data_IF_663214585422
#
_entry.id   IF_663214585422
#
_cell.length_a   1.000
_cell.length_b   1.000
_cell.length_c   1.000
_cell.angle_alpha   90.00
_cell.angle_beta   90.00
_cell.angle_gamma   90.00
#
_symmetry.space_group_name_H-M   'P 1'
#
loop_
_entity.id
_entity.type
_entity.pdbx_description
1 polymer ?
#
# COMPACT_ATOMS: atom_id res chain seq x y z
N UNK A 1 16.61 -31.93 24.25
CA UNK A 1 15.77 -31.35 25.11
C UNK A 1 16.04 -29.46 25.13
N UNK A 2 17.13 -29.05 25.21
CA UNK A 2 17.13 -27.30 24.44
C UNK A 2 17.27 -27.24 22.99
N UNK A 3 16.31 -26.67 22.66
CA UNK A 3 16.35 -26.31 21.50
C UNK A 3 14.77 -25.07 21.47
N UNK A 4 15.78 -23.94 20.77
CA UNK A 4 14.97 -22.86 20.31
C UNK A 4 14.56 -22.42 18.89
N UNK A 5 12.83 -23.31 18.46
CA UNK A 5 13.09 -22.54 17.40
C UNK A 5 12.18 -21.30 17.01
N UNK A 6 12.87 -20.63 16.19
CA UNK A 6 12.70 -19.28 15.55
C UNK A 6 11.92 -19.24 13.97
N UNK A 7 10.42 -18.91 14.10
CA UNK A 7 9.77 -18.76 13.04
C UNK A 7 9.80 -17.20 12.58
N UNK A 8 10.53 -16.76 11.77
CA UNK A 8 10.98 -15.06 11.44
C UNK A 8 10.28 -15.46 9.92
N UNK A 9 8.60 -15.26 9.91
CA UNK A 9 7.59 -14.85 9.36
C UNK A 9 7.31 -13.38 8.77
N UNK A 10 8.13 -12.94 7.37
CA UNK A 10 7.88 -11.80 7.28
C UNK A 10 6.70 -11.44 6.60
N UNK A 11 5.84 -12.06 6.16
CA UNK A 11 4.18 -12.41 5.44
C UNK A 11 3.42 -12.39 6.01
N UNK A 12 3.05 -12.50 7.47
CA UNK A 12 1.97 -13.23 8.20
C UNK A 12 0.73 -12.26 7.53
N UNK A 13 0.72 -11.41 7.43
CA UNK A 13 -0.61 -11.16 6.36
C UNK A 13 -1.09 -11.91 5.51
N UNK A 14 -0.52 -12.63 4.70
CA UNK A 14 -0.80 -14.22 3.87
C UNK A 14 -0.20 -15.20 4.04
N UNK A 15 -0.22 -15.58 5.19
CA UNK A 15 -0.02 -16.77 6.15
C UNK A 15 -1.44 -17.25 6.49
N UNK A 16 -2.60 -15.97 6.15
CA UNK A 16 -4.12 -16.17 6.11
C UNK A 16 -4.34 -15.66 5.25
N UNK A 17 -4.36 -15.63 3.96
CA UNK A 17 -4.51 -14.81 2.93
C UNK A 17 -6.02 -15.05 2.12
N UNK A 18 -7.01 -15.97 2.59
CA UNK A 18 -8.23 -15.48 2.30
C UNK A 18 -8.59 -14.66 3.46
N UNK A 19 -8.46 -14.45 4.84
CA UNK A 19 -8.70 -13.29 5.55
C UNK A 19 -8.48 -11.87 5.36
N UNK A 20 -7.04 -12.08 4.92
CA UNK A 20 -6.55 -10.26 4.74
C UNK A 20 -6.79 -10.20 3.35
N UNK A 21 -7.37 -10.80 2.36
CA UNK A 21 -7.89 -10.01 0.95
C UNK A 21 -9.02 -9.50 1.46
N UNK A 22 -10.11 -11.07 2.06
CA UNK A 22 -11.51 -10.11 1.92
C UNK A 22 -11.44 -8.52 3.50
N UNK A 23 -10.36 -8.56 4.31
CA UNK A 23 -10.27 -8.06 4.94
C UNK A 23 -9.92 -6.25 4.43
N UNK A 24 -8.96 -6.33 3.83
CA UNK A 24 -8.16 -4.96 2.70
C UNK A 24 -9.48 -4.70 1.73
N UNK A 25 -10.12 -5.49 1.33
CA UNK A 25 -11.58 -5.36 0.40
C UNK A 25 -12.60 -4.41 1.07
N UNK A 26 -12.63 -4.69 2.19
CA UNK A 26 -13.51 -4.03 3.28
C UNK A 26 -13.16 -2.75 3.42
N UNK A 27 -12.00 -2.48 3.65
CA UNK A 27 -11.65 -1.59 4.32
C UNK A 27 -11.31 -0.45 3.12
N UNK A 28 -11.01 -0.98 1.88
CA UNK A 28 -10.96 -0.38 0.57
C UNK A 28 -12.39 0.42 0.18
N UNK A 29 -13.32 -0.53 0.09
CA UNK A 29 -14.43 -0.13 0.16
C UNK A 29 -15.64 1.00 1.11
N UNK A 30 -15.00 0.69 2.58
CA UNK A 30 -14.78 1.90 3.49
C UNK A 30 -14.02 3.19 3.09
N UNK A 31 -13.43 2.85 2.87
CA UNK A 31 -12.08 4.29 3.28
C UNK A 31 -11.90 4.54 1.79
N UNK A 32 -11.41 3.85 0.87
CA UNK A 32 -10.91 4.28 -0.48
C UNK A 32 -12.00 4.56 -1.59
N UNK A 33 -12.83 3.48 -1.65
CA UNK A 33 -13.62 4.08 -2.67
C UNK A 33 -14.55 5.25 -3.04
N UNK A 34 -14.88 5.70 -1.39
CA UNK A 34 -15.29 7.13 -1.12
C UNK A 34 -14.81 8.37 -2.16
N UNK A 35 -13.26 8.10 -1.35
CA UNK A 35 -12.57 9.51 -1.96
C UNK A 35 -12.03 9.63 -3.61
N UNK A 36 -12.50 8.15 -4.15
CA UNK A 36 -12.60 7.91 -5.55
C UNK A 36 -13.72 8.74 -6.49
N UNK A 37 -14.56 8.47 -5.84
CA UNK A 37 -15.83 9.23 -6.19
C UNK A 37 -16.56 10.32 -5.68
N UNK A 38 -16.22 10.74 -5.10
CA UNK A 38 -16.39 12.13 -3.70
C UNK A 38 -15.20 12.56 -4.13
N UNK A 39 -14.24 12.85 -4.05
CA UNK A 39 -13.28 13.52 -4.27
C UNK A 39 -12.58 13.38 -3.30
N UNK A 40 -11.09 13.77 -3.02
CA UNK A 40 -10.33 13.62 -1.94
C UNK A 40 -10.07 14.95 -1.24
N UNK A 41 -10.71 15.13 -0.66
CA UNK A 41 -10.81 16.24 0.39
C UNK A 41 -9.54 16.65 1.59
N UNK A 42 -8.98 16.11 1.75
CA UNK A 42 -8.25 15.55 2.57
C UNK A 42 -6.53 15.00 2.20
N UNK A 43 -6.66 15.42 1.26
CA UNK A 43 -5.35 15.13 0.09
C UNK A 43 -4.64 13.25 0.25
N UNK A 44 -6.03 12.24 0.22
CA UNK A 44 -5.54 10.91 1.03
C UNK A 44 -4.70 10.49 -0.14
N UNK A 45 -5.95 10.45 -1.22
CA UNK A 45 -5.32 9.79 -2.43
C UNK A 45 -3.63 10.67 -3.19
N UNK A 46 -3.97 11.82 -3.37
CA UNK A 46 -2.79 13.02 -3.57
C UNK A 46 -1.53 12.20 -2.73
N UNK A 47 -1.72 12.18 -1.47
CA UNK A 47 -0.24 11.77 -0.72
C UNK A 47 0.04 10.22 -1.30
N UNK A 48 -1.10 9.54 -1.74
CA UNK A 48 -0.90 8.01 -1.78
C UNK A 48 -0.43 8.13 -3.51
N UNK A 49 -0.23 9.07 -4.36
CA UNK A 49 0.34 8.70 -5.74
C UNK A 49 1.41 8.99 -5.47
N UNK A 50 2.18 8.06 -6.03
CA UNK A 50 3.32 7.91 -6.56
C UNK A 50 3.66 8.76 -7.83
N UNK A 51 3.32 8.45 -9.14
CA UNK A 51 3.03 8.48 -10.03
C UNK A 51 2.13 9.65 -10.85
N UNK A 52 1.80 10.16 -11.52
CA UNK A 52 0.88 11.20 -12.26
C UNK A 52 1.37 10.89 -13.69
N UNK A 53 0.82 10.80 -14.57
CA UNK A 53 0.92 11.35 -15.92
C UNK A 53 2.16 11.00 -16.55
N UNK A 54 2.84 9.22 -16.21
CA UNK A 54 3.83 8.56 -16.30
C UNK A 54 5.10 9.42 -15.90
N UNK A 55 5.19 10.18 -14.79
CA UNK A 55 6.32 11.02 -13.90
C UNK A 55 6.07 10.69 -12.42
N UNK A 56 7.13 11.21 -11.94
CA UNK A 56 7.13 10.82 -10.56
C UNK A 56 6.77 11.78 -9.78
N UNK A 57 5.98 11.96 -9.02
CA UNK A 57 5.14 12.91 -8.08
C UNK A 57 6.13 13.94 -7.27
N UNK A 58 5.74 15.24 -6.69
CA UNK A 58 7.40 16.00 -6.14
C UNK A 58 7.31 15.40 -5.23
N UNK A 59 6.89 14.54 -4.14
CA UNK A 59 7.57 13.83 -2.93
C UNK A 59 7.83 12.77 -3.40
N UNK A 60 8.15 12.54 -4.52
CA UNK A 60 8.80 10.91 -5.13
C UNK A 60 9.86 11.25 -5.87
N UNK A 61 10.35 12.58 -6.19
CA UNK A 61 11.16 12.79 -7.24
C UNK A 61 12.80 12.42 -7.19
N UNK A 62 12.88 12.34 -6.06
CA UNK A 62 13.85 11.71 -5.36
C UNK A 62 14.51 10.07 -5.79
N UNK A 63 13.43 9.40 -6.48
CA UNK A 63 13.48 8.39 -7.03
C UNK A 63 13.85 8.45 -8.10
N UNK A 64 13.98 9.64 -9.07
CA UNK A 64 13.94 10.04 -9.88
C UNK A 64 15.47 9.01 -11.28
N UNK A 65 16.19 9.52 -10.64
CA UNK A 65 17.97 9.04 -11.34
C UNK A 65 17.82 6.97 -10.91
N UNK A 66 16.81 6.46 -9.91
CA UNK A 66 16.43 5.17 -9.86
C UNK A 66 15.64 4.79 -10.63
N UNK A 67 14.66 5.35 -11.47
CA UNK A 67 13.93 4.83 -12.51
C UNK A 67 14.14 5.13 -13.69
N UNK A 68 15.33 6.35 -13.96
CA UNK A 68 15.59 6.85 -15.11
C UNK A 68 16.96 5.65 -15.49
N UNK A 69 17.15 4.76 -14.97
CA UNK A 69 18.30 3.92 -15.29
C UNK A 69 18.14 2.78 -16.31
#
# INVERSE_FOLDING_TARGET
>A
EDTIDVMAVTNLPTEMPKNASTEFGTLFLEHIAPLLISGDKDDILKRARITEDGKLTKQFKYLEDFVSQ
#
